data_IF_930295863023
#
_entry.id   IF_930295863023
#
_cell.length_a   1.000
_cell.length_b   1.000
_cell.length_c   1.000
_cell.angle_alpha   90.00
_cell.angle_beta   90.00
_cell.angle_gamma   90.00
#
_symmetry.space_group_name_H-M   'P 1'
#
loop_
_entity.id
_entity.type
_entity.pdbx_description
1 polymer ?
#
# COMPACT_ATOMS: atom_id res chain seq x y z
N UNK A 1 -6.08 -6.91 6.55
CA UNK A 1 -5.64 -7.98 6.89
C UNK A 1 -4.02 -7.86 7.04
N UNK A 2 -3.24 -7.08 6.79
CA UNK A 2 -1.81 -7.17 7.15
C UNK A 2 -1.51 -6.04 8.45
N UNK A 3 -0.42 -6.57 8.66
CA UNK A 3 0.03 -5.72 9.91
C UNK A 3 1.29 -4.89 9.87
N UNK A 4 1.86 -5.19 8.69
CA UNK A 4 3.29 -4.27 8.54
C UNK A 4 3.52 -2.67 8.24
N UNK A 5 4.27 -2.01 8.96
CA UNK A 5 4.32 -0.87 8.58
C UNK A 5 4.87 0.07 7.23
N UNK A 6 3.92 1.18 6.83
CA UNK A 6 4.03 1.78 5.38
C UNK A 6 3.75 0.86 4.60
N UNK A 7 3.63 -0.07 4.61
CA UNK A 7 3.29 -1.53 3.52
C UNK A 7 1.76 -1.59 3.61
N UNK A 8 1.25 -2.08 2.64
CA UNK A 8 -0.14 -2.36 2.81
C UNK A 8 -0.84 -4.07 1.83
N UNK A 9 0.88 -4.83 1.77
CA UNK A 9 0.56 -6.32 1.16
C UNK A 9 -0.50 -6.92 1.36
N UNK A 10 -0.57 -7.16 2.85
CA UNK A 10 -1.99 -8.39 3.25
C UNK A 10 -3.29 -7.13 3.30
N UNK A 11 -3.09 -5.95 3.16
CA UNK A 11 -4.06 -5.46 3.12
C UNK A 11 -4.94 -5.29 1.70
N UNK A 12 -5.45 -6.42 1.23
CA UNK A 12 -6.16 -6.88 0.17
C UNK A 12 -7.60 -6.14 0.05
N UNK A 13 -8.59 -5.84 1.28
CA UNK A 13 -9.37 -5.45 0.93
C UNK A 13 -9.54 -3.95 0.54
N UNK A 14 -9.06 -3.07 0.75
CA UNK A 14 -8.98 -1.98 0.96
C UNK A 14 -8.55 -1.09 -0.22
N UNK A 15 -9.53 -0.10 -0.52
CA UNK A 15 -9.16 0.79 -1.20
C UNK A 15 -8.46 1.81 -0.64
N UNK A 16 -8.03 2.68 -1.17
CA UNK A 16 -7.17 4.13 -0.86
C UNK A 16 -7.49 5.39 -1.83
N UNK A 17 -7.65 6.35 -1.22
CA UNK A 17 -7.20 7.59 -1.64
C UNK A 17 -6.07 7.89 -1.84
N UNK A 18 -5.18 8.05 -3.33
CA UNK A 18 -3.76 7.96 -3.61
C UNK A 18 -3.94 8.98 -4.28
N UNK A 19 -4.71 10.11 -4.26
CA UNK A 19 -4.37 11.99 -4.69
C UNK A 19 -3.51 12.72 -3.63
N UNK A 20 -3.20 12.08 -2.41
CA UNK A 20 -2.20 12.20 -1.25
C UNK A 20 -2.22 10.78 -0.63
N UNK A 21 -1.06 10.36 -1.00
CA UNK A 21 -0.84 8.97 -0.71
C UNK A 21 0.41 9.14 0.58
N UNK A 22 0.11 10.64 0.93
CA UNK A 22 1.63 10.98 2.29
C UNK A 22 0.51 11.82 3.44
N UNK A 23 -0.56 10.99 3.46
CA UNK A 23 -1.45 11.26 4.69
C UNK A 23 -0.49 11.55 6.00
N UNK A 24 -0.47 12.17 7.27
CA UNK A 24 0.19 12.19 8.64
C UNK A 24 0.36 10.84 9.04
N UNK A 25 -0.92 9.77 8.67
CA UNK A 25 -1.28 8.63 8.99
C UNK A 25 -1.93 7.97 7.88
N UNK A 26 -0.92 7.10 7.57
CA UNK A 26 -1.44 6.33 6.26
C UNK A 26 -2.97 5.51 6.03
N UNK A 27 -3.16 5.09 7.69
CA UNK A 27 -4.16 4.63 7.91
C UNK A 27 -5.39 5.45 6.89
N UNK A 28 -5.39 6.92 7.20
CA UNK A 28 -5.80 7.93 7.20
C UNK A 28 -6.69 7.64 5.50
N UNK A 29 -5.95 6.77 4.27
CA UNK A 29 -5.80 6.86 3.34
C UNK A 29 -7.12 5.53 2.67
N UNK A 30 -7.58 4.77 4.04
CA UNK A 30 -8.34 3.94 3.59
C UNK A 30 -10.17 4.32 3.22
N UNK A 31 -10.30 4.07 2.27
CA UNK A 31 -11.80 4.29 1.57
C UNK A 31 -12.56 3.35 2.20
N UNK A 32 -13.58 4.16 3.02
CA UNK A 32 -14.45 3.06 3.18
C UNK A 32 -15.60 2.45 2.61
N UNK A 33 -16.20 1.24 2.97
CA UNK A 33 -16.78 0.11 1.94
C UNK A 33 -17.74 -0.49 2.72
N UNK A 34 -18.86 -0.66 2.24
CA UNK A 34 -20.04 -1.58 2.46
C UNK A 34 -19.25 -3.25 2.54
N UNK A 35 -19.37 -4.02 3.35
CA UNK A 35 -19.11 -5.14 3.51
C UNK A 35 -19.97 -5.96 4.72
N UNK A 36 -19.98 -7.20 4.20
CA UNK A 36 -20.78 -8.51 5.43
C UNK A 36 -19.75 -9.12 6.00
N UNK A 37 -19.39 -9.19 7.04
CA UNK A 37 -18.48 -9.82 7.34
C UNK A 37 -19.12 -11.27 8.71
N UNK A 38 -18.56 -12.36 8.59
CA UNK A 38 -19.24 -13.62 9.63
C UNK A 38 -17.69 -13.77 9.75
N UNK A 39 -18.11 -13.89 11.05
CA UNK A 39 -16.78 -14.65 12.18
C UNK A 39 -17.68 -15.71 12.74
N UNK A 40 -16.11 -16.63 13.06
CA UNK A 40 -16.58 -17.23 14.01
C UNK A 40 -15.00 -17.95 14.83
N UNK A 41 -15.46 -17.98 15.86
CA UNK A 41 -14.25 -18.11 17.36
C UNK A 41 -14.60 -19.35 18.06
N UNK A 42 -13.44 -20.47 17.53
CA UNK A 42 -13.23 -21.60 18.48
C UNK A 42 -11.95 -21.25 19.41
N UNK A 43 -11.69 -22.18 20.10
CA UNK A 43 -10.40 -21.86 21.14
C UNK A 43 -9.38 -21.36 20.90
N UNK A 44 -8.56 -21.63 19.28
CA UNK A 44 -7.57 -21.05 19.65
C UNK A 44 -7.44 -20.79 17.85
N UNK A 45 -8.62 -20.73 16.96
CA UNK A 45 -8.98 -20.80 15.87
C UNK A 45 -10.27 -19.63 15.91
N UNK A 46 -9.13 -18.81 14.37
CA UNK A 46 -10.38 -17.83 13.95
C UNK A 46 -10.49 -17.95 12.44
N UNK A 47 -11.97 -18.09 12.51
CA UNK A 47 -12.81 -17.95 10.72
C UNK A 47 -13.26 -16.75 10.42
N UNK A 48 -12.89 -16.18 9.66
CA UNK A 48 -13.38 -15.00 8.92
C UNK A 48 -13.63 -15.15 7.75
N UNK A 49 -14.82 -14.69 7.45
CA UNK A 49 -16.01 -14.67 5.97
C UNK A 49 -16.00 -13.13 5.30
N UNK A 50 -15.99 -12.51 4.34
CA UNK A 50 -15.78 -10.94 4.07
C UNK A 50 -16.45 -10.96 2.36
N UNK A 51 -17.74 -10.58 2.40
CA UNK A 51 -18.20 -10.03 1.19
C UNK A 51 -18.56 -8.66 1.07
N UNK A 52 -18.00 -8.30 -0.02
CA UNK A 52 -18.23 -6.93 -0.31
C UNK A 52 -19.13 -6.77 -1.53
N UNK A 53 -20.35 -6.13 -1.38
CA UNK A 53 -21.32 -6.12 -2.60
C UNK A 53 -21.01 -5.09 -3.82
N UNK A 54 -20.44 -4.23 -2.82
CA UNK A 54 -20.28 -3.39 -4.30
C UNK A 54 -18.61 -2.77 -3.25
N UNK A 55 -17.90 -2.98 -4.12
CA UNK A 55 -16.22 -2.54 -4.13
C UNK A 55 -16.13 -0.99 -4.31
N UNK A 56 -15.30 -0.20 -3.15
CA UNK A 56 -14.49 0.81 -3.97
C UNK A 56 -13.00 0.65 -4.25
N UNK A 57 -12.95 1.67 -5.20
CA UNK A 57 -11.67 1.46 -5.77
C UNK A 57 -10.83 2.45 -5.64
N UNK A 58 -9.80 2.73 -5.90
CA UNK A 58 -8.56 3.78 -5.30
C UNK A 58 -9.13 4.95 -5.94
N UNK A 59 -8.67 6.15 -5.44
CA UNK A 59 -9.00 7.29 -6.03
C UNK A 59 -7.46 8.41 -6.34
N UNK A 60 -7.49 8.11 -7.46
CA UNK A 60 -6.25 8.13 -8.39
C UNK A 60 -5.88 9.73 -8.64
N UNK A 61 -6.50 10.91 -8.04
CA UNK A 61 -6.36 12.09 -9.44
C UNK A 61 -6.52 12.38 -10.68
N UNK A 62 -5.65 13.38 -11.09
CA UNK A 62 -6.04 14.09 -12.63
C UNK A 62 -5.03 13.98 -12.99
N UNK A 63 -4.54 14.01 -14.08
CA UNK A 63 -3.38 14.16 -15.01
C UNK A 63 -3.15 15.30 -14.74
N UNK A 64 -1.74 15.57 -14.13
CA UNK A 64 -1.26 17.31 -14.08
C UNK A 64 -1.20 17.41 -12.31
N UNK A 65 -1.89 16.30 -11.32
CA UNK A 65 -2.09 16.86 -9.89
C UNK A 65 -0.34 16.11 -9.41
N UNK A 66 -0.01 16.67 -8.44
CA UNK A 66 1.39 16.56 -8.02
C UNK A 66 1.73 15.01 -7.25
N UNK A 67 0.75 14.40 -7.14
CA UNK A 67 1.46 12.63 -6.56
C UNK A 67 -0.02 11.91 -7.54
N UNK A 68 -0.22 12.12 -9.01
CA UNK A 68 -0.93 11.35 -10.20
C UNK A 68 0.16 10.32 -10.55
N UNK A 69 -0.77 8.84 -10.18
CA UNK A 69 0.07 7.91 -10.28
C UNK A 69 0.31 7.31 -11.76
N UNK A 70 -0.10 7.89 -12.70
CA UNK A 70 0.41 7.96 -13.80
C UNK A 70 1.06 9.21 -14.66
N UNK A 71 2.42 9.24 -14.06
CA UNK A 71 2.82 10.78 -14.07
C UNK A 71 3.53 11.30 -15.66
N UNK A 72 3.45 9.91 -16.17
CA UNK A 72 3.84 9.85 -18.00
C UNK A 72 2.73 9.77 -18.49
N UNK A 73 1.38 10.28 -18.01
CA UNK A 73 0.34 11.00 -18.83
C UNK A 73 0.21 12.47 -18.91
N UNK A 74 0.45 13.55 -20.40
CA UNK A 74 -0.25 14.28 -20.39
C UNK A 74 -0.95 15.06 -19.59
N UNK A 75 -0.45 16.41 -18.64
CA UNK A 75 -1.95 17.64 -17.85
C UNK A 75 -2.72 17.53 -19.44
N UNK A 76 -4.52 17.46 -18.49
CA UNK A 76 -5.71 17.27 -19.28
C UNK A 76 -5.51 16.31 -20.37
N UNK A 77 -5.13 14.86 -19.96
CA UNK A 77 -5.49 14.06 -20.50
C UNK A 77 -6.80 13.40 -19.66
N UNK A 78 -7.77 13.00 -20.83
CA UNK A 78 -9.26 12.49 -19.93
C UNK A 78 -9.26 11.31 -19.70
N UNK A 79 -9.31 10.73 -18.34
CA UNK A 79 -9.92 9.83 -17.97
C UNK A 79 -10.94 8.90 -17.79
N UNK A 80 -10.94 8.03 -18.59
CA UNK A 80 -11.83 6.81 -19.09
C UNK A 80 -12.02 5.75 -17.97
N UNK A 81 -13.00 5.60 -16.65
CA UNK A 81 -12.36 4.39 -16.17
C UNK A 81 -13.73 3.58 -16.24
N UNK A 82 -13.65 2.64 -16.82
CA UNK A 82 -14.52 0.92 -16.46
C UNK A 82 -14.33 0.90 -15.63
N UNK A 83 -15.36 0.86 -14.27
CA UNK A 83 -15.38 0.24 -12.75
C UNK A 83 -16.69 -0.46 -13.45
N UNK A 84 -16.24 -2.15 -12.62
CA UNK A 84 -17.26 -2.85 -12.58
C UNK A 84 -18.67 -2.67 -12.00
N UNK A 85 -19.50 -3.49 -12.69
CA UNK A 85 -20.86 -3.03 -12.43
C UNK A 85 -21.21 -3.19 -10.83
N UNK A 86 -22.27 -3.11 -10.47
CA UNK A 86 -23.05 -2.78 -8.99
C UNK A 86 -24.05 -3.80 -8.89
N UNK A 87 -23.78 -4.57 -9.91
CA UNK A 87 -24.24 -6.42 -9.90
C UNK A 87 -23.49 -7.41 -8.48
N UNK A 88 -24.18 -8.84 -8.29
CA UNK A 88 -23.30 -9.67 -7.52
C UNK A 88 -22.01 -10.25 -8.22
N UNK A 89 -22.09 -9.70 -9.89
CA UNK A 89 -20.90 -10.54 -10.35
C UNK A 89 -19.89 -9.50 -10.03
N UNK A 90 -20.21 -8.06 -9.58
CA UNK A 90 -19.17 -7.31 -9.39
C UNK A 90 -18.82 -7.19 -7.89
N UNK A 91 -19.47 -8.13 -7.41
CA UNK A 91 -18.89 -8.25 -5.64
C UNK A 91 -17.28 -9.12 -5.40
N UNK A 92 -17.05 -8.61 -4.27
CA UNK A 92 -15.39 -9.54 -3.93
C UNK A 92 -16.19 -9.73 -2.93
N UNK A 93 -15.29 -11.03 -2.43
CA UNK A 93 -15.36 -12.25 -1.61
C UNK A 93 -14.01 -12.41 -0.88
N UNK A 94 -13.75 -13.02 -0.10
CA UNK A 94 -12.70 -13.35 0.85
C UNK A 94 -12.74 -14.50 1.88
N UNK A 95 -11.72 -15.40 2.51
CA UNK A 95 -11.62 -16.11 3.91
C UNK A 95 -10.58 -15.86 4.63
N UNK A 96 -10.47 -15.80 5.74
CA UNK A 96 -9.09 -15.88 6.84
C UNK A 96 -9.39 -17.08 7.46
N UNK A 97 -8.33 -17.74 7.82
CA UNK A 97 -8.33 -18.39 8.66
C UNK A 97 -7.07 -17.59 9.88
N UNK A 98 -7.06 -17.64 10.63
CA UNK A 98 -6.33 -17.26 11.99
C UNK A 98 -6.10 -18.11 13.09
N UNK A 99 -4.87 -18.65 13.61
CA UNK A 99 -4.47 -19.73 14.56
C UNK A 99 -3.31 -19.11 15.49
N UNK A 100 -3.55 -19.22 16.96
CA UNK A 100 -2.46 -18.68 17.89
C UNK A 100 -1.91 -20.32 18.15
N UNK A 101 -0.56 -20.74 17.89
CA UNK A 101 0.64 -21.58 17.89
C UNK A 101 1.42 -21.35 18.99
N UNK A 102 1.84 -21.89 19.99
CA UNK A 102 2.81 -21.49 20.46
C UNK A 102 3.23 -20.45 20.56
N UNK A 103 2.66 -19.84 21.25
CA UNK A 103 2.66 -17.91 20.45
C UNK A 103 3.00 -17.78 18.95
N UNK A 104 2.96 -18.05 17.93
CA UNK A 104 3.01 -17.80 17.31
C UNK A 104 1.10 -17.33 16.57
N UNK A 105 1.35 -16.11 16.23
CA UNK A 105 0.10 -15.84 15.22
C UNK A 105 -0.05 -15.84 13.66
N UNK A 106 -0.31 -16.77 13.44
CA UNK A 106 -0.31 -17.23 11.85
C UNK A 106 -1.91 -17.27 11.26
N UNK A 107 -1.83 -16.58 10.06
CA UNK A 107 -2.83 -16.50 9.53
C UNK A 107 -2.77 -16.84 7.91
N UNK A 108 -4.00 -17.56 7.33
CA UNK A 108 -3.87 -17.60 5.67
C UNK A 108 -5.45 -17.20 5.38
N UNK A 109 -5.23 -16.10 4.08
CA UNK A 109 -6.20 -16.26 3.48
C UNK A 109 -6.60 -16.04 1.88
N UNK A 110 -7.83 -16.08 1.69
CA UNK A 110 -7.78 -15.93 0.10
C UNK A 110 -8.66 -14.91 0.01
N UNK A 111 -8.54 -13.75 -1.02
CA UNK A 111 -9.59 -13.11 -1.55
C UNK A 111 -9.33 -12.86 -2.99
N UNK A 112 -10.76 -13.11 -3.18
CA UNK A 112 -11.31 -12.85 -4.84
C UNK A 112 -11.93 -11.47 -5.34
N UNK A 113 -11.14 -10.61 -6.06
CA UNK A 113 -11.68 -9.03 -6.16
C UNK A 113 -11.51 -8.53 -7.29
N UNK A 114 -11.86 -7.20 -7.74
CA UNK A 114 -11.42 -6.74 -8.50
C UNK A 114 -10.07 -5.78 -8.43
N UNK A 115 -9.08 -5.43 -8.78
CA UNK A 115 -7.87 -4.84 -8.47
C UNK A 115 -7.86 -3.41 -7.84
N UNK A 116 -8.05 -3.18 -7.28
CA UNK A 116 -8.44 -1.71 -6.61
C UNK A 116 -7.64 -0.52 -7.14
N UNK A 117 -6.58 -0.77 -7.41
CA UNK A 117 -5.71 0.16 -8.43
C UNK A 117 -6.06 0.16 -10.16
N UNK A 118 -6.48 0.60 -11.13
CA UNK A 118 -6.80 0.68 -12.54
C UNK A 118 -5.48 0.49 -12.97
N UNK A 119 -5.45 -0.74 -14.10
CA UNK A 119 -4.97 -0.37 -15.18
C UNK A 119 -5.23 0.36 -16.60
N UNK A 120 -4.14 0.79 -17.13
CA UNK A 120 -4.58 1.61 -18.41
C UNK A 120 -4.16 1.01 -19.31
N UNK A 121 -5.24 0.48 -19.87
CA UNK A 121 -5.81 -0.30 -20.66
C UNK A 121 -5.31 0.17 -22.21
N UNK A 122 -5.70 1.34 -22.79
CA UNK A 122 -5.42 2.33 -23.89
C UNK A 122 -5.14 3.54 -23.64
N UNK A 123 -4.52 4.24 -24.49
CA UNK A 123 -4.36 5.43 -24.31
C UNK A 123 -4.35 6.30 -26.55
N UNK A 124 -5.57 6.89 -26.17
CA UNK A 124 -5.78 7.35 -28.12
C UNK A 124 -6.40 8.87 -27.71
N UNK A 125 -6.18 9.20 -28.40
CA UNK A 125 -6.70 10.88 -28.68
C UNK A 125 -6.35 11.86 -27.57
N UNK A 126 -5.81 11.53 -26.77
CA UNK A 126 -5.97 12.02 -25.45
C UNK A 126 -6.77 11.65 -24.24
N UNK A 127 -7.27 10.40 -24.59
CA UNK A 127 -8.26 9.66 -23.85
C UNK A 127 -7.53 8.69 -23.15
N UNK A 128 -7.11 8.78 -21.78
CA UNK A 128 -6.99 7.35 -21.50
C UNK A 128 -8.13 6.17 -20.46
N UNK A 129 -7.74 5.02 -21.36
CA UNK A 129 -8.91 4.21 -20.71
C UNK A 129 -8.43 3.23 -19.62
N UNK A 130 -8.77 3.11 -18.15
CA UNK A 130 -8.58 2.46 -17.70
C UNK A 130 -9.75 1.68 -17.08
N UNK A 131 -9.12 0.39 -16.47
CA UNK A 131 -10.01 -0.89 -15.92
C UNK A 131 -9.23 -1.64 -14.36
N UNK A 132 -10.20 -2.32 -14.16
CA UNK A 132 -9.96 -2.82 -13.02
C UNK A 132 -9.83 -4.57 -13.40
N UNK A 133 -9.10 -5.19 -13.16
CA UNK A 133 -8.98 -6.54 -13.64
C UNK A 133 -9.47 -7.48 -12.46
N UNK A 134 -10.15 -8.70 -12.90
CA UNK A 134 -10.59 -9.23 -12.05
C UNK A 134 -9.29 -10.59 -11.33
N UNK A 135 -9.02 -10.41 -9.85
CA UNK A 135 -7.81 -10.91 -9.60
C UNK A 135 -8.11 -11.92 -8.07
N UNK A 136 -6.75 -12.53 -8.23
CA UNK A 136 -7.55 -13.86 -6.96
C UNK A 136 -6.42 -13.87 -5.83
N UNK A 137 -6.28 -13.54 -4.98
CA UNK A 137 -4.79 -12.86 -3.74
C UNK A 137 -4.42 -14.41 -3.06
N UNK A 138 -3.82 -14.85 -2.61
CA UNK A 138 -3.70 -16.18 -1.85
C UNK A 138 -2.60 -15.50 -0.65
N UNK A 139 -2.90 -15.04 0.27
CA UNK A 139 -1.47 -14.52 1.28
C UNK A 139 -1.67 -15.56 2.50
N UNK A 140 -0.82 -14.95 3.80
CA UNK A 140 -0.70 -15.32 4.93
C UNK A 140 0.04 -14.33 5.81
N UNK A 141 -0.05 -14.18 7.02
CA UNK A 141 0.88 -13.39 8.12
C UNK A 141 1.25 -14.28 8.81
N UNK A 142 2.54 -14.11 9.67
CA UNK A 142 2.50 -13.84 10.97
C UNK A 142 3.47 -13.22 11.64
N UNK A 143 3.28 -13.74 13.19
CA UNK A 143 3.55 -12.84 14.39
C UNK A 143 4.35 -13.64 15.40
N UNK A 144 5.31 -13.00 16.36
CA UNK A 144 5.64 -13.47 17.68
C UNK A 144 6.26 -12.74 18.56
N UNK A 145 5.80 -12.69 19.35
CA UNK A 145 6.64 -11.99 20.60
C UNK A 145 7.83 -12.89 21.50
N UNK A 146 8.67 -12.25 21.09
CA UNK A 146 9.95 -12.80 21.34
C UNK A 146 10.86 -12.52 22.64
N UNK A 147 9.98 -11.63 23.00
CA UNK A 147 9.95 -10.74 24.80
C UNK A 147 10.85 -9.61 24.45
N UNK A 148 12.12 -9.46 24.11
CA UNK A 148 12.81 -8.22 23.51
C UNK A 148 12.43 -7.92 22.41
N UNK A 149 11.56 -8.70 21.33
CA UNK A 149 11.24 -7.94 19.85
C UNK A 149 10.18 -8.70 19.50
N UNK A 150 9.28 -7.96 18.52
CA UNK A 150 8.38 -8.88 17.79
C UNK A 150 8.74 -9.18 16.57
N UNK A 151 9.24 -10.23 15.98
CA UNK A 151 9.09 -10.74 14.61
C UNK A 151 7.76 -10.61 13.99
N UNK A 152 7.53 -10.05 12.30
CA UNK A 152 6.36 -10.19 11.76
C UNK A 152 7.00 -10.33 10.60
N UNK A 153 5.90 -11.09 9.48
CA UNK A 153 6.14 -11.17 8.41
C UNK A 153 4.43 -11.63 7.62
N UNK A 154 4.65 -11.14 5.73
CA UNK A 154 3.55 -10.99 5.32
C UNK A 154 4.02 -11.84 3.85
N UNK A 155 3.19 -12.47 3.16
CA UNK A 155 3.27 -12.18 1.89
C UNK A 155 2.09 -12.41 1.30
N UNK A 156 1.98 -12.12 -0.03
CA UNK A 156 1.07 -12.45 -0.67
C UNK A 156 1.22 -12.88 -2.27
N UNK A 157 0.35 -13.72 -2.63
CA UNK A 157 0.62 -14.07 -4.22
C UNK A 157 -0.67 -13.85 -4.74
N UNK A 158 -0.32 -12.76 -5.95
CA UNK A 158 -1.78 -12.21 -6.43
C UNK A 158 -1.91 -12.53 -8.21
N UNK A 159 -2.87 -13.21 -8.75
CA UNK A 159 -2.88 -13.91 -9.66
C UNK A 159 -3.82 -13.28 -10.47
N UNK A 160 -4.38 -13.00 -11.36
CA UNK A 160 -4.35 -12.33 -12.63
C UNK A 160 -4.61 -11.02 -13.09
N UNK A 161 -3.72 -10.29 -12.25
CA UNK A 161 -3.03 -8.87 -12.97
C UNK A 161 -2.47 -8.76 -13.98
N UNK A 162 -2.62 -7.38 -14.47
CA UNK A 162 -2.17 -7.06 -16.07
C UNK A 162 -1.16 -5.68 -15.65
N UNK A 163 0.28 -6.28 -15.78
CA UNK A 163 1.08 -4.70 -15.91
C UNK A 163 1.06 -3.55 -17.23
N UNK A 164 1.61 -2.40 -16.89
CA UNK A 164 1.66 -1.77 -18.51
C UNK A 164 3.32 -1.70 -17.97
N UNK A 165 3.19 -2.25 -20.06
CA UNK A 165 4.16 -2.07 -20.87
C UNK A 165 4.68 -1.09 -21.42
N UNK A 166 5.93 -0.70 -22.16
CA UNK A 166 5.93 0.67 -22.78
C UNK A 166 6.73 0.38 -23.66
N UNK A 167 6.81 1.00 -25.14
CA UNK A 167 8.13 0.57 -25.86
C UNK A 167 8.61 1.70 -26.67
N UNK A 168 9.85 1.71 -26.84
CA UNK A 168 10.89 3.22 -27.02
C UNK A 168 10.36 3.43 -28.70
N UNK A 169 9.77 4.01 -28.89
CA UNK A 169 9.31 4.66 -30.56
C UNK A 169 8.99 5.58 -30.43
N UNK A 170 8.56 6.38 -31.97
CA UNK A 170 8.09 7.82 -32.42
C UNK A 170 6.68 7.76 -31.69
N UNK A 171 6.53 8.11 -30.18
CA UNK A 171 5.29 8.05 -29.51
C UNK A 171 5.18 6.90 -28.39
N UNK A 172 4.31 7.78 -27.25
CA UNK A 172 3.94 6.85 -26.23
C UNK A 172 3.12 5.20 -26.80
N UNK A 173 3.57 4.39 -26.59
CA UNK A 173 3.13 3.04 -27.06
C UNK A 173 2.75 2.47 -25.56
N UNK A 174 1.72 1.62 -25.32
CA UNK A 174 1.37 1.22 -24.18
C UNK A 174 1.06 -0.21 -24.37
N UNK A 175 1.70 -1.07 -24.04
CA UNK A 175 1.03 -2.77 -23.63
C UNK A 175 0.61 -2.80 -22.60
N UNK A 176 -0.01 -4.18 -22.63
CA UNK A 176 -0.07 -4.93 -20.91
C UNK A 176 0.37 -6.46 -21.29
N UNK A 177 1.26 -6.76 -20.31
CA UNK A 177 1.47 -8.17 -19.57
C UNK A 177 0.93 -8.41 -18.64
N UNK A 178 -0.07 -9.42 -18.87
CA UNK A 178 -0.81 -10.57 -17.60
C UNK A 178 0.57 -11.40 -17.04
N UNK A 179 0.99 -10.99 -15.61
CA UNK A 179 1.66 -11.64 -14.52
C UNK A 179 1.43 -11.70 -12.88
N UNK A 180 1.22 -12.88 -12.74
CA UNK A 180 1.14 -12.95 -11.24
C UNK A 180 2.66 -12.58 -10.63
N UNK A 181 1.97 -12.06 -9.57
CA UNK A 181 3.16 -11.94 -8.81
C UNK A 181 3.14 -11.98 -7.36
N UNK A 182 4.58 -12.04 -6.53
CA UNK A 182 4.51 -12.55 -5.17
C UNK A 182 5.18 -11.13 -4.26
N UNK A 183 3.79 -10.39 -3.63
CA UNK A 183 4.48 -9.68 -2.52
C UNK A 183 5.27 -9.92 -1.40
N UNK A 184 5.88 -9.31 -0.66
CA UNK A 184 6.81 -10.16 1.10
C UNK A 184 7.26 -9.37 1.71
N UNK A 185 7.27 -9.03 3.10
CA UNK A 185 7.42 -8.44 3.88
C UNK A 185 8.21 -9.03 5.11
N UNK A 186 8.93 -8.99 6.13
CA UNK A 186 9.52 -9.48 6.81
C UNK A 186 10.25 -8.27 7.71
N UNK A 187 9.60 -7.86 8.80
CA UNK A 187 10.26 -7.07 10.18
C UNK A 187 10.34 -7.36 11.33
N UNK A 188 10.86 -6.71 11.97
CA UNK A 188 11.32 -6.69 13.74
C UNK A 188 10.82 -5.52 14.10
N UNK A 189 10.30 -5.53 15.17
CA UNK A 189 9.48 -4.28 16.05
C UNK A 189 10.86 -4.43 17.65
N UNK A 190 11.13 -3.66 18.00
CA UNK A 190 11.94 -3.63 18.88
C UNK A 190 11.50 -2.33 20.38
N UNK A 191 10.99 -2.48 21.18
CA UNK A 191 10.78 -1.61 22.15
C UNK A 191 12.14 -1.45 23.26
N UNK A 192 12.47 -0.25 22.99
CA UNK A 192 13.42 0.20 24.06
C UNK A 192 13.35 0.95 25.10
N UNK A 193 13.30 1.36 25.59
CA UNK A 193 12.30 2.13 26.91
C UNK A 193 11.65 3.10 26.00
N UNK A 194 11.62 4.43 26.18
CA UNK A 194 11.27 5.76 25.50
C UNK A 194 11.31 5.24 23.79
N UNK A 195 12.16 4.28 23.15
CA UNK A 195 11.93 4.22 22.37
C UNK A 195 11.65 2.73 21.26
N UNK A 196 10.90 3.22 20.26
CA UNK A 196 10.77 1.80 19.39
C UNK A 196 11.06 1.52 17.81
N UNK A 197 11.79 0.75 17.46
CA UNK A 197 12.17 0.61 16.59
C UNK A 197 11.14 -0.07 15.32
N UNK A 198 11.44 0.29 14.35
CA UNK A 198 10.78 -0.73 13.36
C UNK A 198 11.68 -1.00 12.09
N UNK A 199 11.92 -2.23 12.26
CA UNK A 199 13.04 -2.70 10.58
C UNK A 199 12.56 -3.72 9.54
N UNK A 200 12.11 -3.39 8.38
CA UNK A 200 11.55 -4.44 7.32
C UNK A 200 12.32 -4.41 6.55
N UNK A 201 12.25 -5.91 5.55
CA UNK A 201 12.86 -5.91 4.26
C UNK A 201 11.79 -6.44 3.58
N UNK A 202 11.61 -6.04 2.26
CA UNK A 202 10.02 -6.02 1.45
C UNK A 202 10.78 -6.35 0.12
N UNK A 203 9.81 -6.98 -0.73
CA UNK A 203 10.25 -7.12 -2.25
C UNK A 203 9.05 -7.81 -2.57
N UNK A 204 8.41 -7.42 -4.56
CA UNK A 204 7.92 -7.93 -5.43
C UNK A 204 9.05 -8.92 -6.09
N UNK A 205 8.24 -9.95 -6.21
CA UNK A 205 8.57 -10.69 -7.65
C UNK A 205 7.43 -10.49 -8.10
N UNK A 206 7.53 -10.79 -10.05
CA UNK A 206 7.05 -10.84 -10.98
C UNK A 206 7.38 -12.13 -11.44
N UNK A 207 6.83 -13.01 -11.80
CA UNK A 207 6.64 -14.32 -13.02
C UNK A 207 6.96 -14.01 -13.89
N UNK A 208 6.09 -13.13 -14.92
CA UNK A 208 6.39 -13.14 -15.93
C UNK A 208 7.34 -11.44 -16.08
N UNK A 209 7.96 -10.98 -17.04
CA UNK A 209 8.38 -9.45 -16.57
C UNK A 209 9.66 -9.47 -18.31
N UNK A 210 9.42 -8.67 -19.01
CA UNK A 210 9.62 -8.46 -20.00
C UNK A 210 10.36 -7.09 -20.26
N UNK A 211 11.38 -6.45 -20.82
CA UNK A 211 12.16 -5.58 -20.40
C UNK A 211 11.55 -4.00 -21.15
N UNK A 212 10.32 -4.04 -21.22
CA UNK A 212 9.37 -3.45 -21.93
C UNK A 212 8.42 -2.68 -20.32
N UNK A 213 8.64 -3.73 -19.40
CA UNK A 213 8.30 -2.90 -17.76
C UNK A 213 8.93 -2.39 -17.54
N UNK A 214 8.21 -1.11 -16.81
CA UNK A 214 9.11 -0.21 -15.73
C UNK A 214 9.64 -0.59 -14.52
N UNK A 215 8.99 -2.02 -14.32
CA UNK A 215 9.13 -2.72 -12.94
C UNK A 215 10.29 -3.39 -12.99
N UNK A 216 11.30 -4.14 -11.97
CA UNK A 216 12.10 -4.98 -12.15
C UNK A 216 11.37 -6.18 -11.86
N UNK A 217 12.04 -7.17 -12.38
CA UNK A 217 11.42 -8.88 -11.89
C UNK A 217 11.78 -8.55 -10.72
N UNK A 218 12.29 -8.41 -9.99
CA UNK A 218 12.57 -8.68 -8.57
C UNK A 218 12.53 -7.35 -7.92
N UNK A 219 11.71 -6.27 -6.95
CA UNK A 219 11.61 -4.88 -6.77
C UNK A 219 12.23 -5.77 -5.24
N UNK A 220 13.17 -4.67 -4.54
CA UNK A 220 13.43 -4.99 -2.94
C UNK A 220 13.60 -3.30 -2.34
N UNK A 221 13.28 -3.17 -1.21
CA UNK A 221 13.72 -2.47 -0.29
C UNK A 221 13.99 -2.93 1.15
N UNK A 222 13.71 -1.67 2.21
CA UNK A 222 13.95 -1.80 3.56
C UNK A 222 13.01 -0.61 3.75
N UNK A 223 12.69 -0.67 5.23
CA UNK A 223 11.77 0.34 5.95
C UNK A 223 12.41 0.58 7.30
N UNK A 224 12.60 1.69 7.28
CA UNK A 224 13.27 1.98 9.29
C UNK A 224 12.13 2.74 9.94
N UNK A 225 11.72 2.78 10.58
CA UNK A 225 11.22 3.79 11.09
C UNK A 225 11.61 3.50 13.14
N UNK A 226 11.80 4.68 13.13
CA UNK A 226 12.40 5.08 14.51
C UNK A 226 10.87 6.09 15.25
N UNK A 227 10.50 5.68 16.54
CA UNK A 227 9.98 6.83 17.36
C UNK A 227 10.26 6.87 18.66
N UNK A 228 10.65 7.90 19.00
CA UNK A 228 11.21 8.65 20.63
C UNK A 228 9.80 9.37 21.23
N UNK A 229 9.71 8.95 22.66
CA UNK A 229 8.87 9.58 23.33
C UNK A 229 7.17 9.05 23.41
N UNK A 230 7.26 7.84 22.56
CA UNK A 230 6.32 7.23 22.57
C UNK A 230 5.29 6.66 23.96
N UNK A 231 3.82 7.08 23.16
CA UNK A 231 3.01 7.27 24.42
C UNK A 231 3.26 8.29 25.50
N UNK A 232 4.16 9.74 25.31
CA UNK A 232 4.62 10.95 26.05
C UNK A 232 3.28 11.88 25.26
N UNK A 233 3.43 13.06 25.85
CA UNK A 233 3.00 14.50 25.41
C UNK A 233 3.55 14.73 23.95
N UNK A 234 4.44 14.50 23.45
CA UNK A 234 5.82 14.78 22.69
C UNK A 234 6.29 13.69 22.22
N UNK A 235 5.87 13.05 21.09
CA UNK A 235 6.18 11.91 19.90
C UNK A 235 7.25 12.58 18.90
N UNK A 236 8.58 11.98 18.52
CA UNK A 236 9.18 12.65 17.52
C UNK A 236 9.21 11.14 16.90
N UNK A 237 8.93 11.28 15.77
CA UNK A 237 9.11 9.72 14.62
C UNK A 237 9.73 10.24 13.21
N UNK A 238 10.24 9.23 12.77
CA UNK A 238 11.21 9.10 11.24
C UNK A 238 10.84 7.93 10.65
N UNK A 239 10.27 7.72 9.67
CA UNK A 239 9.82 6.91 8.63
C UNK A 239 11.27 6.77 7.70
N UNK A 240 11.89 5.96 6.91
CA UNK A 240 12.19 6.24 5.72
C UNK A 240 12.30 5.03 5.02
N UNK A 241 11.85 5.22 4.02
CA UNK A 241 11.52 4.09 3.00
C UNK A 241 12.74 3.97 1.83
N UNK A 242 13.36 2.99 1.54
CA UNK A 242 14.44 3.06 0.64
C UNK A 242 14.42 1.81 -0.60
N UNK A 243 14.93 1.97 -1.65
CA UNK A 243 14.73 0.78 -2.72
C UNK A 243 16.24 0.11 -2.48
N UNK A 244 16.67 -0.85 -2.49
CA UNK A 244 17.94 -1.27 -2.89
C UNK A 244 18.14 -1.32 -3.87
N UNK A 245 17.26 -1.74 -5.00
CA UNK A 245 17.92 -2.16 -6.61
C UNK A 245 17.95 -0.63 -7.29
N UNK A 246 17.31 -0.17 -6.73
CA UNK A 246 17.33 1.33 -7.70
C UNK A 246 18.02 2.87 -6.34
N UNK A 247 17.74 3.66 -7.17
CA UNK A 247 17.97 4.77 -6.23
C UNK A 247 16.67 5.28 -6.63
N UNK A 248 16.29 5.21 -5.04
CA UNK A 248 14.50 6.43 -4.83
C UNK A 248 14.44 5.75 -3.00
N UNK A 249 13.48 6.35 -2.36
CA UNK A 249 13.58 6.61 -1.31
C UNK A 249 12.89 7.73 -1.35
N UNK A 250 12.08 7.51 0.15
CA UNK A 250 11.15 8.61 0.89
C UNK A 250 11.46 8.39 2.32
N UNK A 251 11.80 9.81 3.30
CA UNK A 251 12.06 10.25 4.20
C UNK A 251 11.15 11.23 4.93
N UNK A 252 10.41 10.63 6.04
CA UNK A 252 9.25 11.51 6.75
C UNK A 252 9.79 11.38 8.08
N UNK A 253 10.05 12.76 8.27
CA UNK A 253 10.49 13.03 9.93
C UNK A 253 9.21 13.61 10.54
N UNK A 254 8.29 13.55 11.16
CA UNK A 254 7.26 13.73 11.89
C UNK A 254 7.35 14.28 13.47
N UNK A 255 6.68 15.40 13.87
CA UNK A 255 6.33 15.30 15.21
C UNK A 255 4.99 15.55 15.83
N UNK A 256 4.65 14.87 17.15
CA UNK A 256 3.16 15.05 17.04
C UNK A 256 3.50 15.71 18.58
N UNK A 257 2.80 16.88 19.12
CA UNK A 257 2.74 17.89 20.55
C UNK A 257 1.05 17.05 20.51
N UNK A 258 0.72 16.59 22.00
CA UNK A 258 -0.46 16.79 22.54
C UNK A 258 -0.04 17.39 23.60
N UNK A 259 -0.59 18.46 22.95
CA UNK A 259 -0.46 19.80 24.63
C UNK A 259 -1.84 19.99 25.15
N UNK A 260 -2.95 19.44 24.54
CA UNK A 260 -4.57 19.40 25.92
C UNK A 260 -5.29 17.91 25.40
N UNK A 261 -5.93 17.22 26.17
CA UNK A 261 -6.27 15.98 26.41
C UNK A 261 -6.99 16.03 25.12
N UNK A 262 -7.41 16.97 24.00
CA UNK A 262 -8.39 16.64 22.72
C UNK A 262 -7.84 17.21 21.92
N UNK A 263 -6.50 17.89 22.37
CA UNK A 263 -5.86 18.43 21.03
C UNK A 263 -4.07 18.06 20.72
N UNK A 264 -4.56 17.65 19.51
CA UNK A 264 -2.77 17.34 18.77
C UNK A 264 -2.34 18.29 18.02
N UNK A 265 -1.39 18.49 17.60
CA UNK A 265 -0.61 19.42 16.43
C UNK A 265 0.84 18.49 16.30
N UNK A 266 0.68 18.46 14.88
CA UNK A 266 1.29 17.45 13.85
C UNK A 266 1.96 18.40 12.82
N UNK A 267 3.35 18.13 12.58
CA UNK A 267 4.26 18.55 11.81
C UNK A 267 5.14 17.68 11.34
N UNK A 268 5.17 17.98 9.90
CA UNK A 268 5.95 17.22 9.34
C UNK A 268 6.74 17.64 8.14
N UNK A 269 8.01 16.33 7.33
CA UNK A 269 8.18 16.61 6.24
C UNK A 269 8.69 15.55 5.38
N UNK A 270 8.03 15.66 4.28
CA UNK A 270 8.33 14.59 3.37
C UNK A 270 9.03 15.00 2.04
N UNK A 271 10.22 13.77 2.54
CA UNK A 271 11.33 14.35 1.41
C UNK A 271 11.80 13.12 0.48
N UNK A 272 11.38 13.71 -0.64
CA UNK A 272 11.52 12.40 -2.10
C UNK A 272 13.10 12.38 -2.49
N UNK A 273 13.36 11.11 -2.85
CA UNK A 273 14.66 11.30 -3.79
C UNK A 273 15.39 9.96 -4.76
N UNK A 274 15.92 10.07 -5.22
CA UNK A 274 16.06 9.15 -6.16
C UNK A 274 16.86 9.40 -7.94
N UNK A 275 16.62 8.55 -8.89
CA UNK A 275 16.51 8.57 -10.17
C UNK A 275 15.86 8.69 -11.58
N UNK A 276 14.55 9.02 -10.70
CA UNK A 276 13.60 9.05 -11.63
C UNK A 276 12.78 7.27 -12.01
N UNK A 277 13.74 6.54 -11.50
CA UNK A 277 13.04 5.37 -11.98
C UNK A 277 12.17 4.26 -10.90
N UNK A 278 12.27 4.42 -9.65
CA UNK A 278 11.52 4.41 -8.41
C UNK A 278 10.11 5.11 -8.24
N UNK A 279 9.11 4.65 -7.37
CA UNK A 279 8.14 5.08 -6.98
C UNK A 279 8.36 6.00 -6.46
N UNK A 280 9.34 6.75 -5.25
CA UNK A 280 8.99 7.63 -4.97
C UNK A 280 10.46 8.84 -5.53
N UNK A 281 11.04 8.62 -6.50
CA UNK A 281 12.15 9.38 -7.18
C UNK A 281 11.16 10.24 -8.38
N UNK A 282 10.27 9.69 -8.45
CA UNK A 282 9.22 10.42 -9.57
C UNK A 282 8.65 11.77 -9.46
N UNK A 283 8.50 11.46 -7.57
CA UNK A 283 7.88 12.91 -6.75
C UNK A 283 9.16 13.68 -6.60
N UNK A 284 10.67 13.80 -6.76
CA UNK A 284 11.77 14.29 -6.45
C UNK A 284 11.21 16.05 -6.48
N UNK A 285 10.36 16.39 -6.74
CA UNK A 285 10.24 17.88 -6.92
C UNK A 285 8.81 17.79 -5.96
N UNK A 286 8.21 16.89 -5.25
CA UNK A 286 7.01 17.34 -4.93
C UNK A 286 7.16 17.31 -3.27
N UNK A 287 9.07 17.92 -2.57
CA UNK A 287 8.98 17.54 -1.11
C UNK A 287 7.93 18.89 -0.65
N UNK A 288 7.54 18.41 0.92
CA UNK A 288 6.59 19.14 1.45
C UNK A 288 6.91 19.30 2.70
N UNK A 289 6.48 20.19 3.36
CA UNK A 289 6.30 20.36 4.97
C UNK A 289 4.88 20.67 5.21
N UNK A 290 4.30 19.93 6.56
CA UNK A 290 2.97 19.90 6.65
C UNK A 290 2.62 20.49 8.14
N UNK A 291 1.62 20.77 8.24
CA UNK A 291 0.88 21.46 9.75
C UNK A 291 -0.53 21.20 9.78
N UNK A 292 -0.62 20.05 11.29
CA UNK A 292 -2.39 19.91 10.98
C UNK A 292 -2.60 20.08 12.94
N UNK A 293 -3.63 20.30 12.21
CA UNK A 293 -4.06 20.51 14.12
C UNK A 293 -5.30 19.31 14.42
N UNK A 294 -5.34 18.49 15.11
CA UNK A 294 -6.19 17.46 15.01
C UNK A 294 -7.20 17.90 16.61
N UNK A 295 -8.64 18.01 16.46
CA UNK A 295 -8.96 17.96 17.54
C UNK A 295 -10.26 16.51 17.53
N UNK A 296 -10.20 16.08 18.82
CA UNK A 296 -10.68 15.02 19.10
C UNK A 296 -12.07 15.02 20.17
N UNK A 297 -13.26 15.14 19.79
CA UNK A 297 -14.65 14.93 20.50
C UNK A 297 -15.01 14.00 20.44
#
# INVERSE_FOLDING_TARGET
>A
WGEMVGFFFADVVSARDMRDFLQPELEGMRIGQWALRAEHFGAETHLEFLWVPKPSFDEIGEPGDDFFVFPWLPAGTVLDEDRPGKDLDGSNWGARVSRLVDGWDLSAFYYRSYDVSPTLYALNQGVARLRHDRIGQLGGTFSKDLGSFVLKGEAVHTHGRSLNTFSSGPGLSIGLLPTDMVDYALGVDVPAGDWRFNVQYYGRWLEEHVPALMADRHEQGVTLQVVHGAGTNLEAEVLALSSINRSDHLIRPKLTWKFAPAWRLVGGVDVFGGNGRGFFSRYDRNDRVYLELRHMF
#
